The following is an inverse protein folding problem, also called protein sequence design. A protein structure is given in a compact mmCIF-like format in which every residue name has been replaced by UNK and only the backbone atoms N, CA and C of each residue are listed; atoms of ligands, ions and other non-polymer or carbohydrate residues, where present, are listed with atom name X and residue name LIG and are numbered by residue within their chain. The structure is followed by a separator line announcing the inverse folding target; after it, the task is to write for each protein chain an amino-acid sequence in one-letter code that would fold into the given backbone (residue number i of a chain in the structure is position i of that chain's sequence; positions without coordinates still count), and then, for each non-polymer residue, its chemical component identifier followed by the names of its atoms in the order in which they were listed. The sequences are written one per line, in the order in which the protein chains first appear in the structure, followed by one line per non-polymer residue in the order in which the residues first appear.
data_IF_805853211927
#
_entry.id   IF_805853211927
#
_cell.length_a   1.000
_cell.length_b   1.000
_cell.length_c   1.000
_cell.angle_alpha   90.00
_cell.angle_beta   90.00
_cell.angle_gamma   90.00
#
_symmetry.space_group_name_H-M   'P 1'
#
loop_
_entity.id
_entity.type
_entity.pdbx_description
1 polymer ?
#
# COMPACT_ATOMS: atom_id res chain seq x y z
N UNK A 1 -25.36 -8.47 5.37
CA UNK A 1 -24.01 -7.99 3.84
C UNK A 1 -23.12 -8.85 3.94
N UNK A 2 -22.25 -10.05 3.02
CA UNK A 2 -21.29 -9.96 3.14
C UNK A 2 -20.41 -9.41 2.65
N UNK A 3 -19.54 -8.91 3.28
CA UNK A 3 -18.45 -8.08 2.96
C UNK A 3 -17.74 -8.68 2.48
N UNK A 4 -17.65 -8.00 0.71
CA UNK A 4 -17.02 -8.83 -0.01
C UNK A 4 -15.17 -8.54 0.09
N UNK A 5 -14.91 -9.66 0.52
CA UNK A 5 -13.40 -10.03 1.20
C UNK A 5 -12.21 -9.57 -0.09
N UNK A 6 -11.92 -8.41 -0.32
CA UNK A 6 -11.89 -7.80 -2.14
C UNK A 6 -10.04 -8.38 -2.15
N UNK A 7 -9.93 -8.74 -3.16
CA UNK A 7 -8.46 -9.50 -3.71
C UNK A 7 -7.21 -8.98 -4.11
N UNK A 8 -6.57 -9.08 -3.38
CA UNK A 8 -5.24 -8.29 -3.43
C UNK A 8 -3.99 -9.03 -3.87
N UNK A 9 -3.05 -8.81 -5.25
CA UNK A 9 -2.10 -9.22 -5.48
C UNK A 9 -0.82 -7.83 -5.11
N UNK A 10 0.28 -8.36 -4.04
CA UNK A 10 1.51 -7.28 -4.28
C UNK A 10 2.23 -8.12 -4.83
N UNK A 11 3.00 -7.41 -6.02
CA UNK A 11 3.95 -7.56 -6.72
C UNK A 11 5.19 -6.89 -6.74
N UNK A 12 6.20 -7.40 -5.99
CA UNK A 12 7.84 -6.79 -5.27
C UNK A 12 8.49 -7.72 -5.05
N UNK A 13 10.04 -6.65 -4.92
CA UNK A 13 11.09 -7.26 -4.91
C UNK A 13 11.32 -7.47 -3.43
N UNK A 14 10.98 -6.91 -2.34
CA UNK A 14 11.22 -6.86 -1.06
C UNK A 14 10.48 -7.96 -0.14
N UNK A 15 11.20 -8.73 0.49
CA UNK A 15 10.67 -10.48 0.93
C UNK A 15 10.22 -9.85 2.29
N UNK A 16 10.67 -9.02 2.99
CA UNK A 16 9.83 -8.63 3.89
C UNK A 16 8.87 -7.34 4.24
N UNK A 17 9.06 -7.01 3.63
CA UNK A 17 7.81 -5.99 2.65
C UNK A 17 6.56 -6.35 2.36
N UNK A 18 6.62 -7.38 1.34
CA UNK A 18 5.72 -8.54 1.14
C UNK A 18 4.95 -9.38 2.09
N UNK A 19 5.62 -10.08 3.03
CA UNK A 19 5.48 -10.66 4.00
C UNK A 19 4.52 -9.44 5.43
N UNK A 20 5.24 -8.20 5.50
CA UNK A 20 4.12 -7.36 5.96
C UNK A 20 3.05 -6.97 5.80
N UNK A 21 3.30 -6.60 4.10
CA UNK A 21 1.91 -6.00 4.08
C UNK A 21 0.92 -6.83 3.60
N UNK A 22 0.95 -8.14 3.30
CA UNK A 22 0.10 -9.29 3.44
C UNK A 22 -0.21 -9.65 4.74
N UNK A 23 0.42 -9.70 5.62
CA UNK A 23 -0.13 -9.79 7.21
C UNK A 23 -1.04 -8.37 7.53
N UNK A 24 -0.86 -7.25 7.69
CA UNK A 24 -1.30 -6.16 7.81
C UNK A 24 -2.74 -6.17 6.48
N UNK A 25 -2.77 -6.41 5.79
CA UNK A 25 -4.05 -6.23 4.77
C UNK A 25 -4.86 -7.85 4.99
N UNK A 26 -4.55 -8.66 5.67
CA UNK A 26 -5.34 -9.29 5.99
C UNK A 26 -5.92 -9.55 7.74
N UNK A 27 -5.21 -8.93 8.09
CA UNK A 27 -5.67 -8.34 9.40
C UNK A 27 -6.86 -7.07 9.61
N UNK A 28 -6.33 -6.56 7.91
CA UNK A 28 -7.73 -5.87 7.91
C UNK A 28 -8.87 -6.43 7.33
N UNK A 29 -9.07 -7.39 6.90
CA UNK A 29 -9.94 -8.30 6.61
C UNK A 29 -9.79 -8.11 4.54
N UNK A 30 -8.88 -8.54 4.31
CA UNK A 30 -8.49 -8.80 2.53
C UNK A 30 -7.77 -9.47 2.20
N UNK A 31 -7.89 -10.18 1.23
CA UNK A 31 -7.29 -11.74 0.77
C UNK A 31 -6.38 -11.05 -0.07
N UNK A 32 -5.42 -11.26 1.03
CA UNK A 32 -3.88 -10.90 0.39
C UNK A 32 -2.72 -11.83 0.25
N UNK A 33 -2.65 -11.51 -1.44
CA UNK A 33 -1.14 -12.45 -1.41
C UNK A 33 -0.17 -11.59 -1.65
N UNK A 34 1.40 -12.14 -2.10
CA UNK A 34 2.15 -11.50 -2.79
C UNK A 34 3.20 -12.38 -3.25
N UNK A 35 4.26 -11.62 -4.71
CA UNK A 35 5.55 -12.48 -5.08
C UNK A 35 6.28 -11.88 -5.53
N UNK A 36 7.74 -12.23 -5.53
CA UNK A 36 8.59 -11.57 -5.98
C UNK A 36 9.38 -12.37 -7.06
N UNK A 37 8.62 -13.06 -7.71
CA UNK A 37 8.58 -13.94 -8.43
C UNK A 37 7.89 -13.81 -9.92
N UNK A 38 8.37 -12.57 -10.84
CA UNK A 38 7.70 -12.08 -11.49
C UNK A 38 7.63 -12.58 -12.84
N UNK A 39 8.43 -13.79 -13.24
CA UNK A 39 8.48 -14.75 -14.47
C UNK A 39 7.44 -16.00 -13.78
N UNK A 40 7.05 -16.12 -13.21
CA UNK A 40 6.35 -17.22 -12.75
C UNK A 40 4.68 -16.38 -12.17
N UNK A 41 4.88 -15.51 -12.13
CA UNK A 41 3.26 -15.26 -11.62
C UNK A 41 2.33 -15.75 -12.19
N UNK A 42 1.96 -15.70 -13.22
CA UNK A 42 0.77 -16.53 -13.50
C UNK A 42 0.38 -17.67 -13.65
N UNK A 43 1.56 -18.86 -13.29
CA UNK A 43 1.77 -19.90 -13.25
C UNK A 43 1.19 -20.25 -11.32
N UNK A 44 1.96 -19.15 -10.82
CA UNK A 44 1.67 -19.42 -9.09
C UNK A 44 -0.03 -18.83 -8.91
N UNK A 45 -0.49 -18.10 -9.12
CA UNK A 45 -1.72 -17.33 -9.21
C UNK A 45 -3.33 -17.38 -10.18
N UNK A 46 -4.17 -18.43 -10.14
CA UNK A 46 -5.43 -17.20 -10.40
C UNK A 46 -5.76 -15.95 -10.49
N UNK A 47 -5.16 -15.20 -11.32
CA UNK A 47 -5.61 -14.33 -11.43
C UNK A 47 -7.41 -13.28 -11.89
N UNK A 48 -8.11 -14.15 -12.31
CA UNK A 48 -9.10 -14.26 -12.73
C UNK A 48 -10.26 -13.45 -11.51
N UNK A 49 -9.79 -13.57 -10.50
CA UNK A 49 -9.93 -13.19 -9.15
C UNK A 49 -9.73 -11.95 -8.24
N UNK A 50 -8.44 -11.77 -9.23
CA UNK A 50 -7.65 -10.69 -7.79
C UNK A 50 -8.44 -9.30 -8.71
N UNK A 51 -8.56 -8.18 -7.48
CA UNK A 51 -9.29 -7.48 -7.58
C UNK A 51 -8.44 -6.35 -8.07
N UNK A 52 -7.66 -6.42 -7.27
CA UNK A 52 -6.54 -4.92 -7.47
C UNK A 52 -4.68 -5.86 -7.31
N UNK A 53 -3.81 -4.99 -8.11
CA UNK A 53 -2.51 -5.69 -8.72
C UNK A 53 -1.93 -4.54 -8.08
N UNK A 54 -0.76 -4.27 -7.02
CA UNK A 54 0.38 -3.46 -6.52
C UNK A 54 1.75 -3.63 -6.91
N UNK A 55 2.02 -3.38 -8.14
CA UNK A 55 3.43 -3.13 -8.26
C UNK A 55 4.19 -2.65 -7.55
N UNK A 56 5.13 -3.08 -6.82
CA UNK A 56 6.18 -2.27 -6.29
C UNK A 56 7.40 -1.47 -7.08
N UNK A 57 8.49 -0.50 -6.88
CA UNK A 57 8.97 0.03 -7.90
C UNK A 57 10.08 -0.38 -8.49
N UNK A 58 10.44 -1.43 -7.61
CA UNK A 58 11.77 -2.22 -8.29
C UNK A 58 11.38 -3.13 -9.20
N UNK A 59 9.92 -3.56 -9.89
CA UNK A 59 9.69 -4.30 -10.72
C UNK A 59 9.77 -3.76 -12.53
N UNK A 60 10.45 -4.36 -13.18
CA UNK A 60 11.05 -3.39 -14.23
C UNK A 60 9.46 -2.61 -14.82
N UNK A 61 9.80 -1.98 -15.63
CA UNK A 61 8.79 -1.10 -16.92
C UNK A 61 7.87 -2.14 -17.43
N UNK A 62 8.62 -2.78 -18.25
CA UNK A 62 8.30 -3.90 -19.61
C UNK A 62 7.64 -4.93 -18.82
N UNK A 63 7.95 -5.10 -17.60
CA UNK A 63 7.44 -6.55 -17.12
C UNK A 63 6.20 -6.23 -16.59
N UNK A 64 6.06 -5.05 -15.84
CA UNK A 64 4.71 -4.43 -15.43
C UNK A 64 3.63 -4.36 -16.65
N UNK A 65 4.38 -3.63 -17.27
CA UNK A 65 3.18 -3.56 -19.00
C UNK A 65 3.06 -4.88 -19.40
N UNK A 66 3.67 -5.74 -19.57
CA UNK A 66 3.54 -7.28 -20.08
C UNK A 66 2.65 -8.24 -19.13
N UNK A 67 2.70 -8.13 -17.93
CA UNK A 67 2.01 -8.68 -16.51
C UNK A 67 0.65 -7.90 -16.58
N UNK A 68 0.50 -6.66 -16.96
CA UNK A 68 -1.00 -5.86 -16.78
C UNK A 68 -1.75 -6.35 -17.96
N UNK A 69 -0.75 -6.26 -19.13
CA UNK A 69 -1.70 -7.09 -20.13
C UNK A 69 -2.46 -7.98 -19.99
N UNK A 70 -1.25 -8.86 -19.74
CA UNK A 70 -1.63 -10.53 -19.54
C UNK A 70 -2.72 -10.94 -18.69
N UNK A 71 -2.93 -10.43 -17.34
CA UNK A 71 -3.90 -9.86 -16.20
C UNK A 71 -5.11 -9.57 -17.23
N UNK A 72 -4.61 -8.46 -17.72
CA UNK A 72 -6.41 -8.11 -18.23
C UNK A 72 -6.89 -8.49 -19.46
N UNK A 73 -6.15 -10.15 -20.01
CA UNK A 73 -6.92 -10.02 -20.91
C UNK A 73 -7.57 -11.45 -19.87
N UNK A 74 -7.10 -12.06 -19.04
CA UNK A 74 -7.90 -12.92 -18.21
C UNK A 74 -8.99 -12.26 -17.51
N UNK A 75 -9.00 -11.25 -16.90
CA UNK A 75 -9.88 -10.41 -16.10
C UNK A 75 -9.63 -8.73 -16.54
N UNK A 76 -10.64 -8.89 -16.57
CA UNK A 76 -10.93 -6.95 -17.45
C UNK A 76 -11.18 -6.21 -16.93
N UNK A 77 -11.38 -6.71 -15.24
CA UNK A 77 -11.80 -6.09 -13.83
C UNK A 77 -10.94 -5.98 -13.13
N UNK A 78 -9.51 -6.31 -13.22
CA UNK A 78 -8.50 -6.08 -12.11
C UNK A 78 -7.95 -4.60 -12.08
N UNK A 79 -8.01 -3.77 -11.18
CA UNK A 79 -6.97 -3.00 -10.69
C UNK A 79 -5.80 -2.67 -11.09
N UNK A 80 -5.00 -1.68 -11.10
CA UNK A 80 -3.78 -1.85 -11.19
C UNK A 80 -3.21 -0.73 -10.23
N UNK A 81 -2.00 -0.82 -9.66
CA UNK A 81 -1.06 0.16 -8.50
C UNK A 81 0.27 0.36 -8.80
N UNK A 82 0.87 1.64 -8.76
CA UNK A 82 2.03 1.57 -8.53
C UNK A 82 2.19 1.76 -7.07
N UNK A 83 2.73 0.71 -6.41
CA UNK A 83 3.21 0.47 -4.66
C UNK A 83 3.85 1.90 -4.80
N UNK A 84 3.97 2.75 -3.48
CA UNK A 84 4.80 4.10 -3.24
C UNK A 84 5.87 3.57 -1.82
N UNK A 85 7.08 3.84 -1.92
CA UNK A 85 7.52 3.70 -1.28
C UNK A 85 8.77 2.69 -0.68
N UNK A 86 7.48 1.39 -1.09
CA UNK A 86 8.06 0.12 -0.97
C UNK A 86 8.10 -0.15 1.08
N UNK A 87 6.90 0.83 1.89
CA UNK A 87 6.21 0.88 3.09
C UNK A 87 5.34 0.02 2.98
N UNK A 88 5.32 -0.96 3.87
CA UNK A 88 4.06 -1.79 4.11
C UNK A 88 2.95 -1.34 4.36
N UNK A 89 2.75 -0.35 5.54
CA UNK A 89 1.75 0.78 5.73
C UNK A 89 1.33 1.52 4.83
N UNK A 90 2.30 2.38 4.18
CA UNK A 90 1.76 3.05 2.73
C UNK A 90 1.15 1.95 1.53
N UNK A 91 1.71 0.81 1.17
CA UNK A 91 0.93 0.27 0.86
C UNK A 91 -0.66 -0.02 1.05
N UNK A 92 -0.74 -0.61 2.28
CA UNK A 92 -1.85 -0.86 3.31
C UNK A 92 -2.81 0.88 2.34
N UNK A 93 -2.19 1.74 3.15
CA UNK A 93 -3.38 2.79 3.29
C UNK A 93 -3.95 3.20 1.78
N UNK A 94 -2.58 2.95 0.86
CA UNK A 94 -3.27 2.95 -0.91
C UNK A 94 -4.24 1.94 -1.36
N UNK A 95 -4.20 0.68 -0.23
CA UNK A 95 -5.28 -0.48 -0.78
C UNK A 95 -6.61 0.16 -0.39
N UNK A 96 -6.59 0.83 1.02
CA UNK A 96 -7.90 1.24 1.55
C UNK A 96 -7.91 2.42 0.62
N UNK A 97 -7.35 3.13 0.29
CA UNK A 97 -7.62 4.61 -0.56
C UNK A 97 -8.57 4.23 -1.86
N UNK A 98 -7.74 2.83 -2.39
CA UNK A 98 -8.15 1.93 -3.95
C UNK A 98 -9.90 1.68 -3.36
N UNK A 99 -9.96 0.94 -2.12
CA UNK A 99 -11.56 0.43 -2.45
C UNK A 99 -12.50 1.00 -1.79
N UNK A 100 -11.84 2.39 -0.43
CA UNK A 100 -13.00 2.92 0.06
C UNK A 100 -12.63 4.31 -0.10
N UNK A 101 -11.71 4.65 -1.44
CA UNK A 101 -12.27 6.54 -1.78
C UNK A 101 -10.89 6.89 -0.99
N UNK A 102 -10.57 8.11 -1.68
CA UNK A 102 -9.50 8.85 -1.19
C UNK A 102 -10.44 9.81 0.04
N UNK A 103 -9.71 10.38 0.94
CA UNK A 103 -10.42 11.09 2.24
C UNK A 103 -10.42 12.86 1.53
N UNK A 104 -11.89 12.63 1.56
CA UNK A 104 -12.76 14.45 1.16
C UNK A 104 -11.69 15.32 1.94
N UNK A 105 -11.81 16.27 0.86
CA UNK A 105 -11.00 17.40 1.27
C UNK A 105 -9.46 17.61 2.14
N UNK A 106 -8.95 16.62 2.03
CA UNK A 106 -6.90 16.46 2.53
C UNK A 106 -6.45 17.04 0.83
N UNK A 107 -5.72 18.15 1.83
CA UNK A 107 -4.43 18.85 0.59
C UNK A 107 -3.53 18.94 1.66
N UNK A 108 -2.05 18.54 0.62
CA UNK A 108 -0.72 18.82 1.51
C UNK A 108 -0.14 20.45 0.56
N UNK A 109 0.48 21.08 1.64
CA UNK A 109 1.25 22.30 0.90
C UNK A 109 2.58 21.87 1.70
N UNK A 110 3.26 21.89 0.49
CA UNK A 110 4.88 21.55 0.05
C UNK A 110 5.78 22.62 0.84
N UNK A 111 5.58 23.86 0.53
CA UNK A 111 5.90 25.06 1.09
C UNK A 111 5.71 25.18 2.46
N UNK A 112 4.46 25.06 2.83
CA UNK A 112 4.42 25.17 4.54
C UNK A 112 4.69 24.26 5.18
N UNK A 113 4.76 22.80 4.68
CA UNK A 113 4.59 21.72 5.33
C UNK A 113 3.16 20.95 6.10
N UNK A 114 2.25 21.75 5.68
CA UNK A 114 1.29 21.41 6.42
C UNK A 114 -0.29 21.05 5.96
N UNK A 115 -0.76 19.94 6.60
CA UNK A 115 -2.05 18.64 5.96
C UNK A 115 -3.01 19.99 6.35
N UNK A 116 -3.85 20.40 5.49
CA UNK A 116 -5.42 21.40 5.06
C UNK A 116 -6.18 19.90 5.14
N UNK A 117 -6.95 19.68 6.44
CA UNK A 117 -8.24 19.01 6.11
C UNK A 117 -9.77 20.03 6.41
N UNK A 118 -10.26 19.41 5.35
CA UNK A 118 -11.51 20.41 5.42
C UNK A 118 -12.83 19.27 5.48
N UNK A 119 -13.77 19.75 6.57
CA UNK A 119 -14.66 18.16 7.16
C UNK A 119 -15.98 19.38 7.25
N UNK A 120 -17.12 18.70 6.47
CA UNK A 120 -18.68 19.10 6.51
C UNK A 120 -19.32 18.43 8.08
N UNK A 121 -18.30 17.78 8.66
CA UNK A 121 -19.47 17.64 9.90
C UNK A 121 -18.26 17.08 10.75
N UNK A 122 -18.34 16.90 12.27
CA UNK A 122 -17.21 16.50 12.72
C UNK A 122 -16.44 15.09 12.55
N UNK A 123 -15.66 14.54 12.59
CA UNK A 123 -14.88 13.83 12.06
C UNK A 123 -13.71 12.69 12.84
N UNK A 124 -13.32 11.88 13.11
CA UNK A 124 -12.07 11.10 13.97
C UNK A 124 -10.99 11.54 12.55
N UNK A 125 -9.78 12.08 12.57
CA UNK A 125 -8.60 12.34 11.51
C UNK A 125 -7.33 11.50 12.40
N UNK A 126 -7.19 10.97 11.54
CA UNK A 126 -5.95 10.42 11.81
C UNK A 126 -4.29 10.67 10.70
N UNK A 127 -3.58 11.40 11.41
CA UNK A 127 -1.92 11.61 10.23
C UNK A 127 -1.14 10.85 10.59
N UNK A 128 -0.94 9.99 9.86
CA UNK A 128 0.62 8.95 10.01
C UNK A 128 1.46 9.56 9.02
N UNK A 129 3.15 9.52 9.05
CA UNK A 129 4.46 10.10 8.83
C UNK A 129 5.07 8.95 8.44
N UNK A 130 5.23 8.40 7.17
CA UNK A 130 5.79 7.31 6.83
C UNK A 130 6.86 6.95 6.01
N UNK A 131 8.14 6.71 6.50
CA UNK A 131 9.64 6.75 5.33
C UNK A 131 9.93 5.37 5.34
N UNK A 132 10.78 4.91 4.42
CA UNK A 132 11.86 4.39 4.54
C UNK A 132 13.55 4.27 5.49
N UNK A 133 13.64 4.15 5.95
CA UNK A 133 15.47 4.15 7.13
C UNK A 133 15.98 3.21 5.87
N UNK A 134 17.19 3.51 5.06
CA UNK A 134 18.52 2.44 4.39
C UNK A 134 19.50 2.15 5.90
N UNK A 135 18.83 0.80 6.03
CA UNK A 135 20.30 -0.03 6.79
C UNK A 135 20.22 -1.24 6.25
N UNK A 136 21.63 -1.75 5.74
CA UNK A 136 21.62 -2.20 4.68
C UNK A 136 20.27 -2.86 3.59
N UNK A 137 19.25 -3.03 4.19
CA UNK A 137 18.24 -2.57 3.97
C UNK A 137 16.74 -1.93 4.38
N UNK A 138 15.70 -1.75 3.36
CA UNK A 138 15.10 -0.51 3.86
C UNK A 138 14.13 -0.95 4.98
N UNK A 139 14.31 -0.25 6.16
CA UNK A 139 13.38 -0.65 6.97
C UNK A 139 12.16 0.42 7.47
N UNK A 140 11.06 -0.03 6.96
CA UNK A 140 9.32 1.01 7.55
C UNK A 140 9.74 1.72 8.70
N UNK A 141 9.62 3.17 8.75
CA UNK A 141 9.04 4.18 9.58
C UNK A 141 8.32 4.80 9.84
N UNK A 142 7.32 5.23 10.78
CA UNK A 142 6.30 5.69 11.17
C UNK A 142 6.27 6.53 12.07
N UNK A 143 5.18 7.62 12.22
CA UNK A 143 5.12 8.31 13.57
C UNK A 143 3.72 9.27 12.96
N UNK A 144 2.77 8.49 14.18
CA UNK A 144 1.48 9.27 14.53
C UNK A 144 1.77 10.79 14.32
N UNK A 145 1.70 11.71 13.21
CA UNK A 145 1.63 12.99 13.52
C UNK A 145 0.15 13.68 14.09
N UNK A 146 -0.96 13.28 13.91
CA UNK A 146 -2.07 13.52 14.30
C UNK A 146 -2.78 12.39 14.75
N UNK A 147 -4.08 12.65 15.31
CA UNK A 147 -4.85 11.41 15.95
C UNK A 147 -5.74 12.45 16.93
N UNK A 148 -7.12 12.94 16.26
CA UNK A 148 -8.26 13.43 17.06
C UNK A 148 -9.39 13.59 16.46
N UNK A 149 -10.33 13.61 17.17
CA UNK A 149 -11.74 13.72 16.89
C UNK A 149 -11.44 15.56 16.40
N UNK A 150 -11.89 15.98 14.98
CA UNK A 150 -12.00 17.24 14.41
C UNK A 150 -13.71 17.83 14.37
N UNK A 151 -13.76 18.90 14.70
CA UNK A 151 -14.94 19.81 14.19
C UNK A 151 -15.23 20.02 12.89
N UNK A 152 -16.61 20.42 12.72
CA UNK A 152 -16.84 20.94 11.21
C UNK A 152 -15.51 22.33 10.87
N UNK A 153 -15.08 22.21 9.54
CA UNK A 153 -14.19 23.68 9.17
C UNK A 153 -13.04 23.36 8.45
N UNK A 154 -12.38 24.00 8.41
CA UNK A 154 -10.61 24.05 7.60
C UNK A 154 -9.86 23.63 8.66
N UNK A 155 -8.79 22.71 8.72
CA UNK A 155 -8.10 22.55 9.89
C UNK A 155 -6.37 22.60 9.53
N UNK A 156 -5.50 23.14 9.93
CA UNK A 156 -4.28 23.44 9.27
C UNK A 156 -3.42 22.40 10.54
N UNK A 157 -2.73 21.02 9.93
CA UNK A 157 -1.90 20.23 10.83
C UNK A 157 -0.72 20.35 10.00
N UNK A 158 0.47 20.89 11.18
CA UNK A 158 1.95 20.45 10.68
C UNK A 158 2.45 19.48 10.88
N UNK A 159 2.87 19.06 9.65
CA UNK A 159 3.85 18.35 9.58
C UNK A 159 5.06 17.92 10.46
N UNK A 160 5.79 17.68 11.36
CA UNK A 160 6.86 17.55 12.81
C UNK A 160 7.87 17.32 11.55
N UNK A 161 9.02 18.45 12.12
CA UNK A 161 10.24 17.91 11.68
C UNK A 161 11.09 15.91 11.94
N UNK A 162 10.45 15.49 12.88
CA UNK A 162 10.71 13.91 12.65
C UNK A 162 10.27 13.12 11.49
N UNK A 163 9.18 13.67 10.80
CA UNK A 163 9.25 13.31 9.31
C UNK A 163 10.04 13.71 8.33
N UNK A 164 11.18 13.12 7.71
CA UNK A 164 11.88 13.39 6.70
C UNK A 164 11.12 14.43 5.71
N UNK A 165 12.18 14.97 4.98
CA UNK A 165 11.67 15.51 3.87
C UNK A 165 12.09 15.19 2.32
N UNK A 166 13.05 14.25 2.06
CA UNK A 166 12.85 13.17 1.28
C UNK A 166 12.59 12.16 1.53
N UNK A 167 12.19 11.10 0.56
CA UNK A 167 11.27 10.05 0.50
C UNK A 167 10.27 9.22 2.00
N UNK A 168 9.63 10.59 2.02
CA UNK A 168 8.45 10.43 2.90
C UNK A 168 6.78 10.46 2.26
N UNK A 169 6.13 10.06 3.07
CA UNK A 169 4.55 9.86 2.87
C UNK A 169 3.65 10.28 4.12
N UNK A 170 2.47 10.00 3.74
CA UNK A 170 1.51 10.28 5.06
C UNK A 170 0.28 9.31 4.31
N UNK A 171 -0.39 8.40 5.06
CA UNK A 171 -1.25 7.88 5.35
C UNK A 171 -2.44 8.77 6.31
N UNK A 172 -3.64 9.53 5.36
CA UNK A 172 -4.08 10.65 6.09
C UNK A 172 -6.05 9.75 5.91
N UNK A 173 -6.29 9.76 7.54
CA UNK A 173 -7.50 9.03 7.40
C UNK A 173 -8.64 10.00 8.15
N UNK A 174 -9.82 9.62 6.96
CA UNK A 174 -10.78 10.98 7.91
C UNK A 174 -12.32 10.23 7.73
N UNK A 175 -12.89 9.83 9.23
CA UNK A 175 -14.07 8.98 8.97
C UNK A 175 -13.26 7.52 8.03
N UNK A 176 -14.45 7.01 7.38
CA UNK A 176 -13.80 6.25 6.44
C UNK A 176 -12.97 6.16 5.24
N UNK A 177 -12.82 7.25 4.68
CA UNK A 177 -11.53 8.10 3.97
C UNK A 177 -10.30 7.76 3.87
N UNK A 178 -9.64 7.11 3.29
CA UNK A 178 -7.81 7.28 3.44
C UNK A 178 -7.45 7.65 2.01
N UNK A 179 -6.10 8.49 2.27
CA UNK A 179 -5.79 9.15 1.06
C UNK A 179 -3.74 8.83 1.78
N UNK A 180 -3.25 8.29 0.29
CA UNK A 180 -1.92 7.77 0.54
C UNK A 180 -1.15 9.27 0.02
N UNK A 181 -0.18 10.50 0.54
CA UNK A 181 0.03 11.06 -0.28
C UNK A 181 1.35 11.07 -0.10
N UNK A 182 2.29 11.32 -1.11
CA UNK A 182 3.79 12.14 -0.78
C UNK A 182 4.13 13.21 -0.63
N UNK A 183 4.52 13.66 0.29
CA UNK A 183 4.95 14.59 0.54
C UNK A 183 6.42 15.20 0.90
N UNK A 184 7.44 14.15 0.53
CA UNK A 184 8.64 14.69 0.16
C UNK A 184 9.68 14.34 -1.27
N UNK A 185 10.13 14.79 -1.39
CA UNK A 185 10.81 14.39 -2.82
C UNK A 185 11.41 13.12 -2.86
N UNK A 186 11.83 12.61 -3.98
CA UNK A 186 12.26 11.45 -4.59
C UNK A 186 13.64 11.13 -3.68
N UNK A 187 14.08 10.50 -2.83
CA UNK A 187 15.12 10.18 -2.52
C UNK A 187 16.21 9.85 -3.20
N UNK A 188 17.18 10.59 -3.17
CA UNK A 188 18.36 10.55 -4.30
C UNK A 188 19.04 8.79 -4.00
N UNK A 189 19.04 8.67 -3.20
CA UNK A 189 19.59 7.27 -2.49
C UNK A 189 19.01 6.47 -3.45
N UNK A 190 17.74 6.64 -3.11
CA UNK A 190 16.55 5.28 -4.02
C UNK A 190 17.24 5.30 -5.81
N UNK A 191 17.06 6.75 -5.78
CA UNK A 191 17.64 6.81 -7.39
C UNK A 191 19.21 6.24 -7.51
N UNK A 192 20.05 6.23 -6.66
CA UNK A 192 21.07 5.50 -7.00
C UNK A 192 20.78 4.15 -6.96
N UNK A 193 20.47 3.58 -5.90
CA UNK A 193 20.29 1.59 -6.02
C UNK A 193 19.34 1.58 -7.07
N UNK A 194 18.81 1.91 -7.82
CA UNK A 194 17.69 1.44 -8.71
C UNK A 194 18.77 1.72 -10.12
N UNK A 195 19.64 3.25 -10.44
CA UNK A 195 20.35 3.13 -11.06
C UNK A 195 21.80 2.17 -11.28
N UNK A 196 22.28 1.33 -10.22
CA UNK A 196 23.38 0.76 -9.88
C UNK A 196 23.20 -0.35 -10.08
N UNK A 197 22.22 -0.92 -10.64
CA UNK A 197 21.64 -2.45 -11.02
C UNK A 197 22.49 -3.37 -10.63
N UNK A 198 23.17 -4.26 -9.37
CA UNK A 198 23.19 -5.71 -9.28
C UNK A 198 22.83 -5.39 -7.54
N UNK A 199 21.78 -5.12 -7.17
CA UNK A 199 21.45 -6.13 -6.03
C UNK A 199 21.22 -7.27 -5.98
N UNK A 200 21.63 -8.36 -5.09
CA UNK A 200 21.81 -9.82 -5.57
C UNK A 200 20.31 -10.31 -5.57
N UNK A 201 19.78 -11.29 -6.06
CA UNK A 201 18.43 -11.86 -5.90
C UNK A 201 18.09 -11.99 -4.81
N UNK A 202 16.86 -11.42 -4.20
CA UNK A 202 16.16 -11.38 -2.98
C UNK A 202 15.82 -13.30 -2.89
N UNK A 203 15.68 -13.59 -1.48
CA UNK A 203 15.22 -14.80 -1.32
C UNK A 203 13.55 -15.18 -1.59
N UNK A 204 13.44 -16.26 -2.48
CA UNK A 204 12.05 -16.20 -3.76
C UNK A 204 10.90 -16.29 -2.35
N UNK A 205 10.01 -15.66 -2.51
CA UNK A 205 8.52 -15.12 -1.17
C UNK A 205 7.35 -15.29 -2.65
N UNK A 206 6.63 -16.37 -1.81
CA UNK A 206 5.06 -16.76 -2.90
C UNK A 206 4.53 -16.85 -1.90
N UNK A 207 3.79 -15.75 -1.66
CA UNK A 207 2.47 -16.33 -0.29
C UNK A 207 1.02 -16.53 -0.86
N UNK A 208 0.20 -17.87 0.23
CA UNK A 208 -0.28 -18.39 -0.18
C UNK A 208 -1.62 -18.52 0.40
N UNK A 209 -2.70 -17.63 0.44
CA UNK A 209 -4.20 -17.59 0.43
C UNK A 209 -5.16 -17.67 -0.04
N UNK A 210 -6.01 -19.04 0.30
CA UNK A 210 -7.25 -19.51 -0.61
C UNK A 210 -7.82 -18.02 -0.85
N UNK A 211 -8.76 -17.79 -1.99
CA UNK A 211 -8.74 -16.56 -1.97
C UNK A 211 -10.52 -16.40 -1.49
N UNK A 212 -11.08 -17.91 -1.46
CA UNK A 212 -11.85 -18.42 -0.97
C UNK A 212 -12.15 -18.48 0.21
N UNK A 213 -12.26 -17.49 1.57
CA UNK A 213 -12.46 -18.39 2.98
C UNK A 213 -14.00 -19.04 2.59
N UNK A 214 -13.97 -19.99 2.74
CA UNK A 214 -14.92 -21.08 3.31
C UNK A 214 -14.83 -21.09 4.73
N UNK A 215 -15.43 -19.84 5.53
CA UNK A 215 -15.56 -19.91 7.08
C UNK A 215 -16.82 -20.97 7.50
N UNK A 216 -16.80 -22.18 6.70
CA UNK A 216 -17.90 -23.04 7.34
C UNK A 216 -18.03 -24.06 6.97
N UNK A 217 -16.39 -24.90 7.48
CA UNK A 217 -16.76 -26.69 8.26
C UNK A 217 -16.85 -26.67 9.95
N UNK A 218 -18.01 -26.53 10.10
CA UNK A 218 -17.86 -26.99 11.70
C UNK A 218 -17.68 -28.68 11.62
N UNK A 219 -16.81 -29.44 12.70
CA UNK A 219 -16.73 -30.24 12.74
C UNK A 219 -18.22 -31.52 13.29
N UNK A 220 -19.04 -32.04 12.14
CA UNK A 220 -19.83 -32.78 12.81
C UNK A 220 -19.17 -33.98 13.73
N UNK A 221 -19.34 -33.69 15.06
CA UNK A 221 -19.15 -34.71 16.10
C UNK A 221 -19.98 -36.00 15.87
N UNK A 222 -19.55 -36.97 15.62
CA UNK A 222 -19.72 -38.60 15.55
C UNK A 222 -19.44 -38.74 17.15
#
# INVERSE_FOLDING_TARGET
MHQRNHRVLVVGRSAPVLVDVVAMLRDRGYGANASNQFDSLLDDYDVREVDLVIFGGMVPPEKKEDLSASILELNPRAGFLQGLGGIAPLLVAQVEEFFGGAAPGVEYDAATRLVRVTLAEAAPVLIEGLWAAFVPEPVAQSVVTFDAMLEPGVHEIPIPSAVPLEGSYLAVRVGEGVSALRIGEPSQSVQRIVAARALPAPAPVTTRFPWDGDVGARPVAG
#
